data_IF_077167992948
#
_entry.id   IF_077167992948
#
_cell.length_a   1.000
_cell.length_b   1.000
_cell.length_c   1.000
_cell.angle_alpha   90.00
_cell.angle_beta   90.00
_cell.angle_gamma   90.00
#
_symmetry.space_group_name_H-M   'P 1'
#
loop_
_entity.id
_entity.type
_entity.pdbx_description
1 polymer ?
#
# COMPACT_ATOMS: atom_id res chain seq x y z
N UNK A 1 -20.02 -2.11 -11.34
CA UNK A 1 -19.50 -2.12 -10.19
C UNK A 1 -19.60 -0.28 -9.19
N UNK A 2 -19.67 -1.07 -7.77
CA UNK A 2 -19.78 0.03 -6.66
C UNK A 2 -18.81 1.24 -6.99
N UNK A 3 -19.06 2.47 -7.17
CA UNK A 3 -17.85 3.22 -6.53
C UNK A 3 -17.19 3.28 -5.62
N UNK A 4 -15.72 2.75 -5.39
CA UNK A 4 -14.85 3.03 -4.00
C UNK A 4 -14.89 3.81 -3.28
N UNK A 5 -15.73 5.17 -3.60
CA UNK A 5 -15.88 6.43 -2.75
C UNK A 5 -17.14 5.91 -1.87
N UNK A 6 -17.83 5.62 -2.64
CA UNK A 6 -19.25 5.54 -1.91
C UNK A 6 -18.77 4.42 -0.57
N UNK A 7 -18.28 3.24 -0.55
CA UNK A 7 -18.09 2.14 0.19
C UNK A 7 -17.26 1.88 0.70
N UNK A 8 -16.22 2.85 0.15
CA UNK A 8 -14.65 2.85 1.22
C UNK A 8 -14.25 3.94 1.41
N UNK A 9 -14.41 4.81 1.01
CA UNK A 9 -13.38 6.50 1.17
C UNK A 9 -13.96 7.05 2.39
N UNK A 10 -15.52 6.84 1.56
CA UNK A 10 -16.94 8.12 2.71
C UNK A 10 -16.66 7.25 3.73
N UNK A 11 -17.28 6.06 4.41
CA UNK A 11 -17.32 5.34 5.40
C UNK A 11 -16.09 5.20 6.44
N UNK A 12 -14.97 5.22 6.38
CA UNK A 12 -14.36 5.29 6.62
C UNK A 12 -13.71 6.51 7.04
N UNK A 13 -13.56 7.57 6.43
CA UNK A 13 -13.12 8.96 6.62
C UNK A 13 -11.76 9.11 5.94
N UNK A 14 -11.49 8.72 4.91
CA UNK A 14 -10.63 8.67 4.26
C UNK A 14 -9.86 9.67 3.40
N UNK A 15 -10.31 11.04 4.40
CA UNK A 15 -10.64 12.34 3.97
C UNK A 15 -9.26 12.70 2.58
N UNK A 16 -7.82 11.93 2.67
CA UNK A 16 -7.07 12.71 2.04
C UNK A 16 -6.72 11.43 0.65
N UNK A 17 -7.65 10.80 0.16
CA UNK A 17 -7.91 9.32 -0.42
C UNK A 17 -8.70 9.85 -1.55
N UNK A 18 -8.26 9.55 -2.85
CA UNK A 18 -9.18 9.78 -3.88
C UNK A 18 -8.91 8.98 -5.04
N UNK A 19 -10.12 8.86 -6.06
CA UNK A 19 -9.83 8.27 -7.21
C UNK A 19 -10.39 9.22 -8.20
N UNK A 20 -8.81 9.45 -8.72
CA UNK A 20 -8.58 10.70 -9.86
C UNK A 20 -9.58 10.81 -11.28
N UNK A 21 -9.67 9.62 -11.74
CA UNK A 21 -9.46 9.23 -13.26
C UNK A 21 -8.24 9.85 -14.09
N UNK A 22 -8.91 10.51 -14.94
CA UNK A 22 -7.79 11.41 -15.81
C UNK A 22 -7.42 12.82 -15.37
N UNK A 23 -7.47 13.11 -14.13
CA UNK A 23 -7.26 14.17 -13.33
C UNK A 23 -5.62 14.22 -13.36
N UNK A 24 -4.81 14.65 -13.66
CA UNK A 24 -3.20 14.60 -13.47
C UNK A 24 -2.94 15.15 -12.41
N UNK A 25 -3.53 15.99 -11.26
CA UNK A 25 -3.20 16.31 -10.65
C UNK A 25 -3.34 15.99 -8.74
N UNK A 26 -2.83 16.00 -8.16
CA UNK A 26 -2.41 15.28 -6.79
C UNK A 26 -2.85 16.50 -5.61
N UNK A 27 -4.43 15.90 -5.00
CA UNK A 27 -4.84 17.18 -3.89
C UNK A 27 -4.21 17.46 -2.93
N UNK A 28 -4.14 18.49 -2.47
CA UNK A 28 -2.90 19.33 -1.35
C UNK A 28 -1.68 19.52 -1.31
N UNK A 29 -0.51 19.77 -0.87
CA UNK A 29 0.81 20.71 -0.96
C UNK A 29 1.00 18.51 -1.43
N UNK A 30 1.39 18.30 -2.58
CA UNK A 30 1.76 16.89 -2.43
C UNK A 30 3.67 16.83 -2.31
N UNK A 31 4.15 15.33 -2.19
CA UNK A 31 5.39 15.10 -2.48
C UNK A 31 5.88 15.11 -3.74
N UNK A 32 6.74 15.59 -4.38
CA UNK A 32 7.05 15.66 -5.64
C UNK A 32 7.39 13.84 -5.98
N UNK A 33 7.56 13.73 -7.14
CA UNK A 33 7.66 12.52 -7.65
C UNK A 33 8.52 12.51 -8.46
N UNK A 34 9.94 11.72 -8.31
CA UNK A 34 11.04 11.64 -9.53
C UNK A 34 11.00 10.52 -10.26
N UNK A 35 11.14 10.45 -11.52
CA UNK A 35 11.47 9.65 -12.06
C UNK A 35 12.67 9.37 -13.28
N UNK A 36 13.49 8.79 -13.59
CA UNK A 36 14.76 8.70 -14.10
C UNK A 36 14.48 8.00 -15.62
N UNK A 37 13.48 7.15 -15.57
CA UNK A 37 12.96 6.65 -17.07
C UNK A 37 14.78 6.05 -17.50
N UNK A 38 15.61 5.61 -17.03
CA UNK A 38 17.05 5.45 -17.64
C UNK A 38 17.86 6.52 -17.63
N UNK A 39 17.72 7.48 -17.29
CA UNK A 39 17.96 8.70 -17.62
C UNK A 39 19.39 9.10 -16.30
N UNK A 40 20.26 9.73 -16.62
CA UNK A 40 20.98 10.43 -15.57
C UNK A 40 20.14 11.02 -13.87
N UNK A 41 19.24 12.35 -14.82
CA UNK A 41 18.83 13.17 -14.21
C UNK A 41 17.07 12.63 -13.85
N UNK A 42 16.65 12.77 -12.83
CA UNK A 42 15.29 12.12 -12.59
C UNK A 42 14.50 13.72 -12.81
N UNK A 43 13.37 13.27 -13.84
CA UNK A 43 12.14 14.02 -14.09
C UNK A 43 11.53 14.38 -13.42
N UNK A 44 10.99 15.41 -12.87
CA UNK A 44 9.36 15.93 -12.06
C UNK A 44 8.34 14.99 -13.17
N UNK A 45 8.18 13.93 -12.13
CA UNK A 45 6.52 13.41 -12.57
C UNK A 45 5.46 13.49 -11.71
N UNK A 46 5.31 14.03 -10.84
CA UNK A 46 4.37 14.52 -10.08
C UNK A 46 2.83 14.89 -10.44
N UNK A 47 2.90 15.07 -11.63
CA UNK A 47 1.57 15.30 -12.84
C UNK A 47 1.69 14.31 -13.60
N UNK A 48 1.20 12.87 -13.43
CA UNK A 48 1.02 12.13 -13.67
C UNK A 48 -0.74 11.61 -14.25
N UNK A 49 -0.83 10.85 -15.47
CA UNK A 49 -2.14 11.00 -15.85
C UNK A 49 -2.39 9.45 -15.11
N UNK A 50 -3.54 9.23 -13.90
CA UNK A 50 -3.67 8.34 -13.42
C UNK A 50 -4.36 7.11 -14.38
N UNK A 51 -4.97 7.23 -15.42
CA UNK A 51 -6.02 6.49 -16.25
C UNK A 51 -5.13 5.17 -16.90
N UNK A 52 -3.89 5.72 -17.32
CA UNK A 52 -2.57 4.41 -17.27
C UNK A 52 -2.63 3.38 -16.39
N UNK A 53 -3.19 3.52 -15.31
CA UNK A 53 -3.33 2.69 -14.20
C UNK A 53 -4.21 1.86 -13.89
N UNK A 54 -5.46 2.89 -14.04
CA UNK A 54 -6.70 2.13 -13.94
C UNK A 54 -6.85 1.71 -12.41
N UNK A 55 -7.78 0.55 -12.27
CA UNK A 55 -8.43 -0.17 -11.26
C UNK A 55 -6.78 -0.88 -10.07
N UNK A 56 -5.54 -0.64 -10.88
CA UNK A 56 -4.18 -1.46 -10.72
C UNK A 56 -3.62 -0.29 -9.65
N UNK A 57 -3.57 0.74 -9.89
CA UNK A 57 -2.39 2.05 -9.40
C UNK A 57 -2.96 3.18 -9.27
N UNK A 58 -4.39 3.71 -9.71
CA UNK A 58 -4.64 5.19 -9.60
C UNK A 58 -4.93 5.72 -8.59
N UNK A 59 -5.07 5.58 -7.11
CA UNK A 59 -5.80 5.83 -6.24
C UNK A 59 -4.60 6.62 -5.39
N UNK A 60 -4.78 7.44 -5.10
CA UNK A 60 -3.89 8.73 -4.61
C UNK A 60 -4.18 8.66 -2.88
N UNK A 61 -3.57 8.69 -2.31
CA UNK A 61 -3.73 8.73 -0.36
C UNK A 61 -2.55 8.80 0.35
N UNK A 62 -2.50 9.20 1.46
CA UNK A 62 -1.82 9.11 2.20
C UNK A 62 -1.46 8.14 3.29
N UNK A 63 -0.03 8.13 4.15
CA UNK A 63 0.46 6.83 5.01
C UNK A 63 -0.74 6.73 6.14
N UNK A 64 -1.39 7.94 6.62
CA UNK A 64 -2.63 7.74 7.76
C UNK A 64 -3.66 7.14 6.96
N UNK A 65 -4.47 7.68 5.71
CA UNK A 65 -5.46 6.77 5.43
C UNK A 65 -5.49 5.38 5.14
N UNK A 66 -4.13 5.08 4.40
CA UNK A 66 -3.78 3.93 3.72
C UNK A 66 -3.90 2.64 5.05
N UNK A 67 -2.91 3.47 6.78
CA UNK A 67 -3.34 2.88 7.41
C UNK A 67 -4.34 2.30 8.11
N UNK A 68 -5.12 3.25 8.07
CA UNK A 68 -6.71 3.34 8.81
C UNK A 68 -7.51 2.01 7.98
N UNK A 69 -7.34 1.62 6.29
CA UNK A 69 -7.77 1.46 5.57
C UNK A 69 -7.14 0.08 5.43
N UNK A 70 -6.06 -0.52 5.34
CA UNK A 70 -5.56 -1.58 5.99
C UNK A 70 -6.00 -2.24 7.44
N UNK A 71 -6.27 -1.36 8.63
CA UNK A 71 -6.74 -1.63 9.92
C UNK A 71 -8.00 -2.24 9.95
N UNK A 72 -9.09 -1.51 8.82
CA UNK A 72 -10.57 -1.46 9.10
C UNK A 72 -10.54 -2.98 7.95
N UNK A 73 -9.63 -3.06 7.04
CA UNK A 73 -10.08 -4.38 6.30
C UNK A 73 -9.64 -5.36 7.48
N UNK A 74 -8.46 -6.01 7.50
CA UNK A 74 -8.07 -6.73 8.49
C UNK A 74 -9.18 -6.91 10.04
N UNK A 75 -9.34 -5.97 10.27
CA UNK A 75 -10.19 -6.12 11.30
C UNK A 75 -11.56 -6.90 11.30
N UNK A 76 -11.81 -6.72 10.10
CA UNK A 76 -13.38 -6.95 9.32
C UNK A 76 -13.95 -6.14 9.45
N UNK A 77 -13.68 -5.32 9.44
CA UNK A 77 -15.13 -4.08 9.46
C UNK A 77 -15.76 -3.43 8.24
N UNK A 78 -15.21 -3.97 7.11
CA UNK A 78 -15.28 -3.74 5.52
C UNK A 78 -16.02 -4.94 5.01
N UNK A 79 -15.74 -6.62 4.98
CA UNK A 79 -16.16 -7.97 4.48
C UNK A 79 -16.61 -8.12 5.60
N UNK A 80 -17.23 -9.32 5.07
CA UNK A 80 -18.24 -10.33 5.56
C UNK A 80 -17.69 -11.33 5.94
N UNK A 81 -17.52 -11.99 7.36
CA UNK A 81 -16.19 -13.05 7.75
C UNK A 81 -15.92 -13.91 6.59
N UNK A 82 -16.67 -14.48 6.37
CA UNK A 82 -15.83 -15.40 4.39
C UNK A 82 -15.63 -14.99 3.38
N UNK A 83 -16.02 -13.74 3.33
CA UNK A 83 -15.00 -12.77 2.66
C UNK A 83 -13.42 -12.38 2.65
N UNK A 84 -13.68 -12.00 4.19
CA UNK A 84 -12.31 -11.68 4.89
C UNK A 84 -11.47 -12.83 4.58
N UNK A 85 -12.00 -14.09 5.13
CA UNK A 85 -11.34 -15.62 4.93
C UNK A 85 -10.82 -15.79 3.19
N UNK A 86 -11.44 -15.61 2.68
CA UNK A 86 -11.07 -15.92 1.73
C UNK A 86 -9.67 -14.51 0.94
N UNK A 87 -10.09 -13.59 1.70
CA UNK A 87 -8.77 -12.60 1.32
C UNK A 87 -8.01 -13.02 1.21
N UNK A 88 -7.67 -13.31 2.92
CA UNK A 88 -6.26 -13.57 3.96
C UNK A 88 -6.07 -15.34 3.62
N UNK A 89 -6.72 -16.04 2.69
CA UNK A 89 -6.36 -17.29 1.96
C UNK A 89 -5.45 -16.81 0.73
N UNK A 90 -4.20 -17.82 1.40
CA UNK A 90 -2.98 -17.55 0.25
C UNK A 90 -2.77 -18.62 -0.56
N UNK A 91 -1.52 -18.44 -1.31
CA UNK A 91 -0.99 -19.75 -2.70
C UNK A 91 0.30 -19.05 -2.44
N UNK A 92 0.99 -20.15 -2.52
CA UNK A 92 2.31 -19.90 -2.50
C UNK A 92 2.72 -18.91 -3.94
N UNK A 93 3.41 -17.85 -3.89
CA UNK A 93 3.95 -17.03 -4.86
C UNK A 93 5.15 -16.68 -4.83
N UNK A 94 6.06 -17.33 -5.02
CA UNK A 94 7.48 -16.95 -4.77
C UNK A 94 8.40 -16.30 -5.82
N UNK A 95 7.76 -15.89 -6.87
CA UNK A 95 7.97 -15.06 -7.57
C UNK A 95 7.86 -13.56 -6.68
N UNK A 96 6.55 -13.69 -6.24
CA UNK A 96 7.00 -12.35 -4.99
C UNK A 96 7.16 -12.22 -4.13
N UNK A 97 8.06 -13.68 -3.53
CA UNK A 97 8.45 -13.26 -2.27
C UNK A 97 7.68 -13.94 -0.86
N UNK A 98 6.75 -14.06 -1.53
CA UNK A 98 5.51 -14.07 -0.21
C UNK A 98 4.33 -15.13 -0.78
N UNK A 99 3.73 -15.38 0.01
CA UNK A 99 2.76 -16.22 0.02
C UNK A 99 1.36 -15.36 -0.28
N UNK A 100 0.51 -15.67 -1.56
CA UNK A 100 -0.17 -14.71 -2.02
C UNK A 100 -1.90 -14.68 -1.86
N UNK A 101 -2.87 -13.85 -1.65
CA UNK A 101 -4.51 -13.95 -1.62
C UNK A 101 -4.78 -12.94 -2.58
N UNK A 102 -5.97 -12.84 -2.17
CA UNK A 102 -6.85 -11.74 -2.87
C UNK A 102 -6.24 -10.26 -2.75
N UNK A 103 -5.11 -9.85 -3.72
CA UNK A 103 -4.87 -8.40 -3.22
C UNK A 103 -4.00 -8.36 -1.71
N UNK A 104 -3.38 -9.07 -1.13
CA UNK A 104 -2.42 -9.12 -0.09
C UNK A 104 -1.80 -10.61 -0.28
N UNK A 105 -0.52 -9.65 -0.07
CA UNK A 105 1.02 -10.82 0.41
C UNK A 105 0.80 -11.02 2.09
N UNK A 106 0.99 -12.34 1.94
CA UNK A 106 1.71 -12.86 3.58
C UNK A 106 2.81 -12.76 3.65
N UNK A 107 3.51 -12.25 4.77
CA UNK A 107 5.62 -11.86 4.70
C UNK A 107 5.11 -12.50 6.35
N UNK A 108 6.80 -13.44 6.63
CA UNK A 108 6.85 -13.85 7.89
C UNK A 108 7.47 -12.14 8.89
N UNK A 109 6.88 -12.22 10.37
CA UNK A 109 7.95 -11.06 10.68
C UNK A 109 8.81 -11.71 11.36
N UNK A 110 10.21 -10.78 11.55
CA UNK A 110 11.55 -11.40 12.38
C UNK A 110 11.08 -11.71 13.56
N UNK A 111 10.07 -10.84 14.39
CA UNK A 111 9.34 -11.49 15.79
C UNK A 111 8.42 -12.38 16.02
N UNK A 112 8.08 -13.05 14.79
CA UNK A 112 7.14 -13.83 15.05
C UNK A 112 5.94 -13.95 14.53
N UNK A 113 5.17 -14.62 13.24
CA UNK A 113 4.13 -14.44 13.23
C UNK A 113 4.26 -13.92 11.91
N UNK A 114 3.14 -12.95 11.21
CA UNK A 114 3.33 -13.09 9.95
C UNK A 114 2.11 -11.49 10.31
N UNK A 115 2.61 -10.52 8.31
CA UNK A 115 1.61 -9.53 8.31
C UNK A 115 1.12 -9.37 7.03
N UNK A 116 -0.10 -9.12 7.21
CA UNK A 116 -0.24 -8.86 5.19
C UNK A 116 0.36 -7.60 4.73
N UNK A 117 0.62 -7.60 3.53
CA UNK A 117 1.26 -6.85 2.80
C UNK A 117 1.08 -6.33 1.65
N UNK A 118 1.60 -5.03 0.83
CA UNK A 118 1.13 -4.69 -0.48
C UNK A 118 1.55 -3.91 -0.88
N UNK A 119 3.14 -4.10 -1.86
CA UNK A 119 4.11 -2.37 -2.33
C UNK A 119 3.26 -2.34 -3.59
N UNK A 120 3.41 -0.97 -3.62
CA UNK A 120 3.10 0.05 -4.86
C UNK A 120 3.69 0.28 -5.34
N UNK A 121 3.98 0.35 -6.85
CA UNK A 121 4.99 1.20 -7.54
C UNK A 121 4.40 1.86 -8.84
N UNK A 122 4.68 3.07 -9.04
CA UNK A 122 4.07 3.78 -10.09
C UNK A 122 5.24 4.72 -10.41
N UNK A 123 5.50 5.56 -11.99
CA UNK A 123 6.94 6.51 -11.79
C UNK A 123 7.04 7.36 -10.51
N UNK A 124 8.02 7.57 -10.13
CA UNK A 124 8.18 8.47 -9.35
C UNK A 124 7.73 7.92 -7.93
N UNK A 125 7.42 7.07 -7.67
CA UNK A 125 6.60 6.70 -6.16
C UNK A 125 7.07 5.41 -5.63
N UNK A 126 7.13 4.85 -4.75
CA UNK A 126 6.95 4.03 -4.23
C UNK A 126 6.57 3.83 -3.23
N UNK A 127 5.32 2.93 -2.10
CA UNK A 127 4.77 2.70 -1.45
C UNK A 127 5.10 1.01 -0.85
N UNK A 128 5.08 1.25 0.55
CA UNK A 128 5.17 -0.26 1.18
C UNK A 128 4.40 -0.35 2.38
N UNK A 129 3.21 -0.80 2.40
CA UNK A 129 2.70 -1.36 3.56
C UNK A 129 2.54 -2.55 3.98
N UNK A 130 2.18 -2.59 5.66
CA UNK A 130 2.15 -4.02 6.01
C UNK A 130 1.41 -3.96 7.18
N UNK A 131 0.36 -4.65 8.05
CA UNK A 131 -0.60 -4.88 8.81
C UNK A 131 -0.42 -6.24 9.56
N UNK A 132 -0.82 -6.08 10.86
CA UNK A 132 -0.96 -7.49 11.56
C UNK A 132 -2.32 -8.34 11.08
N UNK A 133 -2.24 -9.62 11.22
CA UNK A 133 -3.14 -10.26 10.14
C UNK A 133 -4.75 -9.89 11.25
N UNK A 134 -5.02 -8.93 12.58
CA UNK A 134 -6.15 -8.64 13.05
C UNK A 134 -6.00 -7.27 13.17
N UNK A 135 -5.94 -6.62 12.43
CA UNK A 135 -5.32 -5.11 11.79
C UNK A 135 -5.14 -4.28 13.39
N UNK A 136 -4.75 -4.80 14.15
CA UNK A 136 -4.45 -3.76 15.01
C UNK A 136 -2.89 -2.81 15.09
N UNK A 137 -2.20 -3.18 14.36
CA UNK A 137 -1.00 -2.69 13.81
C UNK A 137 -0.63 -2.53 12.51
N UNK A 138 -0.05 -0.98 11.81
CA UNK A 138 -0.29 -0.99 10.64
C UNK A 138 0.57 0.15 10.24
N UNK A 139 1.72 -0.34 9.50
CA UNK A 139 2.79 0.35 8.92
C UNK A 139 2.64 0.88 7.80
N UNK A 140 3.23 2.15 7.33
CA UNK A 140 3.01 2.81 5.49
C UNK A 140 4.36 3.32 5.62
N UNK A 141 5.37 3.56 4.81
CA UNK A 141 6.24 4.16 4.35
C UNK A 141 5.85 4.08 2.85
N UNK A 142 6.37 5.21 2.45
CA UNK A 142 6.58 6.08 1.17
C UNK A 142 7.81 6.59 0.47
N UNK A 143 8.35 6.26 -0.73
CA UNK A 143 9.63 7.36 -0.99
C UNK A 143 9.70 7.76 -2.58
N UNK A 144 9.89 8.77 -2.77
CA UNK A 144 9.71 9.67 -3.77
C UNK A 144 10.39 9.40 -5.17
N UNK A 145 10.31 8.31 -5.33
CA UNK A 145 12.01 8.36 -6.47
C UNK A 145 11.02 6.92 -7.15
N UNK A 146 11.99 6.38 -8.38
CA UNK A 146 11.53 5.02 -8.71
C UNK A 146 12.52 3.77 -7.89
N UNK A 147 13.04 4.02 -7.25
CA UNK A 147 13.34 3.16 -6.07
C UNK A 147 14.05 1.60 -6.75
N UNK A 148 14.74 1.13 -5.96
CA UNK A 148 15.36 -0.29 -6.37
C UNK A 148 15.19 -1.28 -5.58
N UNK A 149 15.58 -2.86 -5.75
CA UNK A 149 15.51 -3.62 -4.86
C UNK A 149 16.05 -3.38 -3.56
N UNK A 150 17.10 -2.64 -3.09
CA UNK A 150 17.44 -1.90 -2.16
C UNK A 150 16.73 -1.35 -1.31
N UNK A 151 16.34 -0.46 -2.32
CA UNK A 151 14.59 0.67 -1.62
C UNK A 151 13.59 -0.19 -1.27
N UNK A 152 13.08 -1.26 -1.51
CA UNK A 152 12.50 -2.23 -1.54
C UNK A 152 12.35 -2.82 -0.63
N UNK A 153 13.85 -3.49 -0.16
CA UNK A 153 14.39 -4.33 1.06
C UNK A 153 14.55 -3.56 1.86
N UNK A 154 14.87 -2.00 1.51
CA UNK A 154 14.62 -0.95 2.98
C UNK A 154 13.58 -0.84 3.72
N UNK A 155 12.37 -0.41 3.08
CA UNK A 155 11.49 -0.69 3.06
C UNK A 155 10.46 -1.67 3.80
N UNK A 156 10.33 -2.58 3.50
CA UNK A 156 10.08 -3.78 4.05
C UNK A 156 10.33 -4.31 5.36
N UNK A 157 11.98 -4.13 5.36
CA UNK A 157 12.89 -4.07 7.10
C UNK A 157 12.11 -3.24 7.80
N UNK A 158 11.89 -1.57 7.46
CA UNK A 158 11.40 -0.83 7.66
C UNK A 158 10.18 -1.06 8.91
N UNK A 159 9.16 -1.38 7.49
CA UNK A 159 7.77 -2.29 8.11
C UNK A 159 7.65 -3.09 9.07
N UNK A 160 8.66 -4.27 8.84
CA UNK A 160 9.28 -4.95 9.69
C UNK A 160 9.10 -4.65 11.27
N UNK A 161 10.41 -3.61 11.24
CA UNK A 161 11.26 -3.25 12.57
C UNK A 161 9.64 -2.14 13.30
N UNK A 162 9.05 -1.69 12.54
CA UNK A 162 7.68 -0.95 13.31
C UNK A 162 6.40 -2.19 13.39
N UNK A 163 6.51 -3.20 13.10
CA UNK A 163 5.40 -4.07 13.35
C UNK A 163 6.15 -5.16 14.37
N UNK A 164 7.20 -5.15 14.67
CA UNK A 164 7.40 -5.84 15.96
C UNK A 164 8.39 -5.01 16.94
N UNK A 165 8.21 -3.18 16.97
CA UNK A 165 8.51 -2.58 17.84
C UNK A 165 8.23 -2.81 19.98
N UNK A 166 6.75 -3.66 19.58
CA UNK A 166 6.68 -3.71 21.31
C UNK A 166 7.51 -5.30 21.70
N UNK A 167 7.89 -6.17 20.45
CA UNK A 167 7.95 -7.44 20.81
C UNK A 167 9.59 -7.37 21.31
N UNK A 168 10.45 -6.98 20.69
CA UNK A 168 11.90 -6.88 21.20
C UNK A 168 12.18 -6.01 22.00
N UNK A 169 11.55 -5.63 23.37
CA UNK A 169 12.08 -5.42 24.73
C UNK A 169 12.00 -6.59 25.72
#
# INVERSE_FOLDING_TARGET
MPCPVRILIRPLGLTATTTPGTDPSIPGPPAHGYSAFGTATPLDVTQLNPSVLDASGSIISTAHDLGRFYSALLSGRLLAPAQLDATKTTVPAPQLGADYGLGLGELPLSCGGSCFAHPGGVPGYRTWVGATPDGTRTAVVFATDDGDENTQQAMSTLVDRELCRDKVR
#
